data_IF_458440402014
#
_entry.id   IF_458440402014
#
_cell.length_a   1.000
_cell.length_b   1.000
_cell.length_c   1.000
_cell.angle_alpha   90.00
_cell.angle_beta   90.00
_cell.angle_gamma   90.00
#
_symmetry.space_group_name_H-M   'P 1'
#
loop_
_entity.id
_entity.type
_entity.pdbx_description
1 polymer ?
#
# COMPACT_ATOMS: atom_id res chain seq x y z
N UNK A 1 19.40 2.54 6.38
CA UNK A 1 19.09 3.86 5.86
C UNK A 1 17.89 4.19 6.42
N UNK A 2 17.63 5.30 6.67
CA UNK A 2 15.87 5.83 7.62
C UNK A 2 14.95 6.02 6.66
N UNK A 3 13.66 5.20 7.19
CA UNK A 3 12.61 5.52 5.80
C UNK A 3 12.01 6.88 5.74
N UNK A 4 12.47 7.68 6.28
CA UNK A 4 12.11 9.24 6.01
C UNK A 4 13.02 9.04 4.83
N UNK A 5 13.70 9.23 5.01
CA UNK A 5 15.49 9.29 3.78
C UNK A 5 14.74 8.69 2.76
N UNK A 6 14.75 7.69 2.99
CA UNK A 6 14.08 6.70 1.16
C UNK A 6 12.86 7.33 0.99
N UNK A 7 11.68 7.92 1.92
CA UNK A 7 10.70 8.40 1.38
C UNK A 7 10.89 9.69 0.61
N UNK A 8 12.18 10.84 1.07
CA UNK A 8 12.56 12.04 0.31
C UNK A 8 13.00 11.92 -0.53
N UNK A 9 14.23 10.67 -1.03
CA UNK A 9 14.77 10.45 -2.27
C UNK A 9 13.60 9.85 -3.40
N UNK A 10 13.17 8.99 -2.81
CA UNK A 10 11.40 8.74 -3.70
C UNK A 10 11.10 9.54 -4.54
N UNK A 11 10.54 10.51 -3.43
CA UNK A 11 9.89 12.03 -3.78
C UNK A 11 10.34 12.66 -4.81
N UNK A 12 12.16 13.07 -4.76
CA UNK A 12 12.74 13.89 -5.64
C UNK A 12 12.96 13.13 -6.73
N UNK A 13 12.58 12.08 -7.05
CA UNK A 13 12.66 11.03 -8.35
C UNK A 13 11.27 11.53 -9.48
N UNK A 14 10.41 11.82 -8.73
CA UNK A 14 8.99 11.52 -8.70
C UNK A 14 7.96 10.49 -8.81
N UNK A 15 8.06 9.71 -7.64
CA UNK A 15 7.36 9.00 -7.16
C UNK A 15 7.21 9.11 -5.70
N UNK A 16 5.62 9.68 -6.26
CA UNK A 16 4.99 10.51 -4.73
C UNK A 16 4.33 9.58 -3.78
N UNK A 17 3.91 8.63 -4.13
CA UNK A 17 3.58 6.97 -3.27
C UNK A 17 4.57 6.03 -4.01
N UNK A 18 4.95 5.08 -2.57
CA UNK A 18 5.29 3.62 -2.83
C UNK A 18 4.67 2.76 -2.03
N UNK A 19 4.78 1.16 -2.28
CA UNK A 19 3.69 0.44 -1.74
C UNK A 19 5.01 -0.43 -0.64
N UNK A 20 4.62 -0.73 0.12
CA UNK A 20 5.20 -2.21 1.06
C UNK A 20 4.73 -3.31 1.03
N UNK A 21 5.26 -4.28 -0.19
CA UNK A 21 4.90 -5.49 -0.14
C UNK A 21 4.71 -6.13 1.06
N UNK A 22 6.67 -6.13 1.73
CA UNK A 22 6.72 -6.80 2.82
C UNK A 22 7.99 -6.15 3.52
N UNK A 23 7.37 -6.45 5.17
CA UNK A 23 8.08 -5.85 5.97
C UNK A 23 8.48 -7.03 7.15
N UNK A 24 9.98 -7.24 7.16
CA UNK A 24 10.22 -8.17 8.01
C UNK A 24 11.43 -7.71 8.68
N UNK A 25 11.24 -7.37 10.36
CA UNK A 25 12.39 -7.27 11.02
C UNK A 25 13.40 -7.75 11.17
N UNK A 26 14.64 -7.64 11.52
CA UNK A 26 15.62 -7.52 11.38
C UNK A 26 16.37 -7.68 12.88
N UNK A 27 16.31 -9.09 13.58
CA UNK A 27 16.81 -9.21 14.85
C UNK A 27 19.25 -8.94 14.56
N UNK A 28 19.15 -8.45 15.13
CA UNK A 28 20.92 -8.14 15.68
C UNK A 28 21.36 -8.78 16.77
N UNK A 29 22.27 -9.50 16.23
CA UNK A 29 22.51 -10.82 17.29
C UNK A 29 24.47 -10.73 17.68
N UNK A 30 24.23 -9.39 17.73
CA UNK A 30 25.85 -8.76 18.03
C UNK A 30 25.30 -7.23 19.27
N UNK A 31 25.87 -8.01 20.38
CA UNK A 31 25.96 -6.70 21.81
C UNK A 31 26.24 -5.78 21.31
N UNK A 32 27.67 -5.39 20.62
CA UNK A 32 28.58 -4.78 20.96
C UNK A 32 27.99 -3.66 19.45
N UNK A 33 27.00 -4.52 18.73
CA UNK A 33 25.82 -3.07 17.47
C UNK A 33 25.37 -2.75 18.27
N UNK A 34 24.45 -3.69 19.21
CA UNK A 34 22.83 -3.15 19.97
C UNK A 34 23.17 -1.75 20.88
N UNK A 35 24.75 -2.42 21.41
CA UNK A 35 25.40 -0.69 22.24
C UNK A 35 25.30 0.32 21.65
N UNK A 36 26.21 0.34 19.97
CA UNK A 36 25.99 1.31 19.52
C UNK A 36 24.72 1.86 18.41
N UNK A 37 23.80 1.12 17.96
CA UNK A 37 22.38 1.20 17.69
C UNK A 37 21.16 2.27 18.53
N UNK A 38 22.01 1.33 19.74
CA UNK A 38 20.43 1.78 20.59
C UNK A 38 19.27 1.27 20.72
N UNK A 39 18.07 1.74 20.21
CA UNK A 39 16.81 1.60 20.54
C UNK A 39 16.48 1.27 19.17
N UNK A 40 16.92 1.42 17.83
CA UNK A 40 16.42 1.52 16.55
C UNK A 40 16.28 0.00 16.19
N UNK A 41 14.70 0.05 15.90
CA UNK A 41 14.81 -1.17 14.49
C UNK A 41 14.69 -1.31 13.55
N UNK A 42 15.34 -2.63 13.33
CA UNK A 42 15.56 -2.90 11.86
C UNK A 42 15.02 -3.79 11.05
N UNK A 43 14.30 -3.37 9.65
CA UNK A 43 13.43 -4.15 9.10
C UNK A 43 14.06 -4.48 7.79
N UNK A 44 13.70 -5.60 6.74
CA UNK A 44 13.94 -5.79 5.63
C UNK A 44 12.76 -5.94 5.00
N UNK A 45 13.15 -4.86 3.86
CA UNK A 45 11.31 -4.34 3.39
C UNK A 45 11.27 -4.33 1.87
N UNK A 46 10.77 -4.87 1.16
CA UNK A 46 10.59 -4.87 -0.28
C UNK A 46 8.95 -3.83 -0.58
N UNK A 47 9.38 -2.91 -1.55
CA UNK A 47 8.57 -1.86 -2.01
C UNK A 47 8.27 -2.00 -2.77
N UNK A 48 7.34 -1.46 -3.66
CA UNK A 48 7.22 -1.12 -4.94
C UNK A 48 6.62 0.78 -5.31
N UNK A 49 7.71 1.37 -6.01
CA UNK A 49 7.55 2.70 -6.22
C UNK A 49 6.61 2.98 -7.58
N UNK A 50 6.09 3.65 -7.65
CA UNK A 50 5.09 4.08 -8.42
C UNK A 50 5.33 5.38 -9.11
N UNK A 51 5.72 6.21 -10.09
CA UNK A 51 6.08 7.54 -10.95
C UNK A 51 5.01 7.34 -11.68
N UNK A 52 4.16 7.90 -11.46
CA UNK A 52 2.76 9.06 -11.71
C UNK A 52 2.45 9.79 -11.57
N UNK A 53 1.94 10.66 -12.60
CA UNK A 53 2.06 12.47 -12.07
C UNK A 53 0.76 12.78 -11.75
N UNK A 54 -0.43 11.78 -11.76
CA UNK A 54 -1.60 11.40 -11.40
C UNK A 54 -1.65 11.35 -10.19
N UNK A 55 -0.83 10.58 -9.41
CA UNK A 55 -1.19 10.24 -7.83
C UNK A 55 -0.98 11.71 -7.00
N UNK A 56 -1.81 11.38 -5.92
CA UNK A 56 -2.09 12.07 -4.89
C UNK A 56 -1.24 11.86 -3.21
N UNK A 57 -1.16 13.30 -2.72
CA UNK A 57 -0.50 12.90 -1.57
C UNK A 57 -1.26 12.05 -0.27
N UNK A 58 -2.80 12.00 -0.22
CA UNK A 58 -2.77 11.17 0.36
C UNK A 58 -4.26 10.06 -0.51
N UNK A 59 -4.95 8.69 0.19
CA UNK A 59 -5.86 7.94 -0.31
C UNK A 59 -7.10 9.28 -0.16
N UNK A 60 -7.64 9.35 -1.62
CA UNK A 60 -8.97 9.61 -1.97
C UNK A 60 -9.65 8.97 -2.76
N UNK A 61 -10.94 8.69 -1.90
CA UNK A 61 -12.48 8.13 -2.17
C UNK A 61 -13.27 8.74 -3.50
N UNK A 62 -12.90 8.03 -4.51
CA UNK A 62 -13.77 8.59 -6.04
C UNK A 62 -14.89 7.31 -5.89
N UNK A 63 -15.04 6.25 -5.31
CA UNK A 63 -15.97 5.41 -5.56
C UNK A 63 -15.42 4.08 -6.43
N UNK A 64 -13.72 4.37 -6.82
CA UNK A 64 -13.90 3.15 -8.02
C UNK A 64 -13.14 1.93 -7.48
N UNK A 65 -13.76 0.51 -8.28
CA UNK A 65 -13.35 -0.35 -8.19
C UNK A 65 -12.66 -1.15 -8.73
N UNK A 66 -11.30 -1.58 -8.46
CA UNK A 66 -10.60 -2.95 -9.44
C UNK A 66 -11.20 -4.11 -9.23
N UNK A 67 -10.52 -4.87 -10.37
CA UNK A 67 -11.07 -6.04 -10.60
C UNK A 67 -9.60 -6.68 -11.46
N UNK A 68 -9.22 -7.69 -10.61
CA UNK A 68 -8.16 -8.25 -11.30
C UNK A 68 -8.42 -9.20 -12.28
N UNK A 69 -7.33 -9.77 -12.94
CA UNK A 69 -8.00 -10.70 -14.23
C UNK A 69 -7.13 -12.34 -13.63
N UNK A 70 -6.46 -12.15 -13.14
CA UNK A 70 -5.66 -13.66 -12.94
C UNK A 70 -4.85 -14.00 -14.20
N UNK A 71 -4.01 -12.96 -14.32
CA UNK A 71 -3.60 -12.84 -16.14
C UNK A 71 -2.03 -12.71 -15.61
N UNK A 72 -1.59 -12.65 -14.21
CA UNK A 72 -0.28 -12.36 -14.15
C UNK A 72 0.64 -13.84 -13.81
N UNK A 73 1.58 -13.97 -14.85
CA UNK A 73 1.96 -15.29 -14.49
C UNK A 73 2.70 -15.72 -13.06
N UNK A 74 2.24 -16.70 -12.28
CA UNK A 74 2.60 -17.02 -11.34
C UNK A 74 1.14 -17.05 -10.20
N UNK A 75 0.61 -16.02 -10.63
CA UNK A 75 -0.61 -15.40 -9.79
C UNK A 75 -1.82 -16.06 -10.17
N UNK A 76 -2.46 -17.11 -10.57
CA UNK A 76 -3.83 -16.88 -11.25
C UNK A 76 -4.76 -16.54 -10.43
N UNK A 77 -5.04 -17.13 -8.95
CA UNK A 77 -6.19 -16.93 -7.96
C UNK A 77 -6.29 -15.52 -6.88
N UNK A 78 -4.84 -14.83 -7.12
CA UNK A 78 -4.95 -13.94 -6.30
C UNK A 78 -3.30 -12.97 -7.00
N UNK A 79 -3.91 -11.56 -6.77
CA UNK A 79 -2.12 -11.21 -6.59
C UNK A 79 -2.05 -9.94 -5.36
N UNK A 80 -0.63 -9.80 -4.54
CA UNK A 80 -0.58 -8.73 -3.72
C UNK A 80 0.07 -7.74 -4.50
N UNK A 81 -0.67 -6.27 -4.21
CA UNK A 81 0.69 -5.08 -4.83
C UNK A 81 1.13 -4.47 -3.50
N UNK A 82 0.29 -5.01 -2.45
CA UNK A 82 0.88 -4.77 -1.44
C UNK A 82 0.65 -5.37 -0.02
N UNK A 83 0.76 -4.65 1.65
CA UNK A 83 0.49 -5.97 2.68
C UNK A 83 -1.04 -5.71 3.15
N UNK A 84 -1.43 -4.37 2.19
CA UNK A 84 -2.63 -4.08 2.23
C UNK A 84 -3.90 -4.71 0.93
N UNK A 85 -3.39 -4.61 0.05
CA UNK A 85 -3.99 -4.56 -1.00
C UNK A 85 -3.96 -6.45 -1.79
N UNK A 86 -4.81 -7.10 -1.51
CA UNK A 86 -4.94 -8.20 -2.31
C UNK A 86 -5.99 -8.85 -2.99
N UNK A 87 -6.01 -8.37 -4.16
CA UNK A 87 -6.69 -8.69 -5.52
C UNK A 87 -6.98 -10.34 -5.76
N UNK A 88 -8.64 -10.83 -5.88
CA UNK A 88 -8.71 -12.09 -5.77
C UNK A 88 -9.28 -12.20 -7.17
N UNK A 89 -9.09 -13.51 -8.22
CA UNK A 89 -9.55 -12.98 -9.44
C UNK A 89 -10.94 -13.28 -9.56
N UNK A 90 -11.18 -11.88 -10.72
CA UNK A 90 -12.78 -12.24 -10.64
C UNK A 90 -13.94 -10.96 -9.62
N UNK A 91 -12.91 -11.41 -8.20
CA UNK A 91 -13.88 -10.07 -7.30
C UNK A 91 -13.33 -8.45 -7.44
N UNK A 92 -14.64 -7.80 -7.11
CA UNK A 92 -13.87 -6.41 -6.92
C UNK A 92 -13.59 -6.31 -5.40
N UNK A 93 -12.55 -5.34 -5.88
CA UNK A 93 -12.36 -4.40 -4.54
C UNK A 93 -12.49 -2.87 -4.58
N UNK A 94 -12.89 -2.20 -3.34
CA UNK A 94 -12.78 -0.78 -3.71
C UNK A 94 -11.41 -0.22 -3.48
N UNK A 95 -11.03 0.56 -3.95
CA UNK A 95 -9.73 1.43 -4.07
C UNK A 95 -9.91 2.90 -3.98
N UNK A 96 -8.61 3.78 -3.57
CA UNK A 96 -8.46 4.85 -3.51
C UNK A 96 -7.96 5.35 -5.06
N UNK A 97 -8.20 6.46 -4.97
CA UNK A 97 -8.04 6.76 -6.52
C UNK A 97 -6.40 6.77 -7.20
N UNK A 98 -5.32 6.73 -5.84
CA UNK A 98 -3.58 6.08 -6.42
C UNK A 98 -3.80 4.79 -6.27
N UNK A 99 -4.55 4.20 -5.87
CA UNK A 99 -4.35 1.99 -6.05
C UNK A 99 -5.11 2.26 -7.50
N UNK A 100 -6.15 3.08 -7.80
CA UNK A 100 -6.71 2.79 -9.23
C UNK A 100 -5.59 3.13 -9.95
N UNK A 101 -5.55 4.06 -9.93
CA UNK A 101 -4.03 4.52 -11.16
C UNK A 101 -2.97 3.72 -11.35
N UNK A 102 -2.44 3.50 -10.06
CA UNK A 102 -1.54 2.16 -9.81
C UNK A 102 -1.60 1.01 -10.67
N UNK A 103 -2.95 0.57 -10.67
CA UNK A 103 -3.44 -1.08 -10.91
C UNK A 103 -3.62 -0.91 -12.43
N UNK A 104 -4.34 0.28 -13.25
CA UNK A 104 -4.68 0.94 -14.17
C UNK A 104 -3.34 1.39 -15.16
N UNK A 105 -2.42 2.19 -14.68
CA UNK A 105 -1.87 3.19 -15.63
C UNK A 105 -0.24 2.72 -15.52
N UNK A 106 -0.07 1.69 -15.18
CA UNK A 106 1.43 0.79 -14.94
C UNK A 106 1.17 -0.22 -15.71
N UNK A 107 2.50 -0.81 -15.98
CA UNK A 107 2.58 -2.44 -16.09
C UNK A 107 1.39 -3.53 -15.98
N UNK A 108 1.02 -2.99 -15.09
CA UNK A 108 0.00 -4.44 -14.28
C UNK A 108 -1.76 -3.62 -14.94
N UNK A 109 -2.05 -3.01 -15.87
CA UNK A 109 -3.37 -2.16 -17.12
C UNK A 109 -3.70 -3.14 -17.43
N UNK A 110 -2.93 -4.30 -18.21
CA UNK A 110 -3.33 -5.11 -18.67
C UNK A 110 -3.77 -6.18 -17.60
N UNK A 111 -3.83 -6.63 -17.03
CA UNK A 111 -4.29 -7.60 -15.55
C UNK A 111 -5.21 -6.77 -14.92
N UNK A 112 -5.68 -6.17 -14.94
CA UNK A 112 -6.82 -5.51 -14.03
C UNK A 112 -7.91 -4.50 -14.85
N UNK A 113 -8.61 -4.22 -14.28
CA UNK A 113 -9.55 -3.36 -15.20
C UNK A 113 -10.53 -2.96 -13.79
N UNK A 114 -10.16 -1.23 -14.31
CA UNK A 114 -10.84 -0.29 -12.96
C UNK A 114 -12.42 0.18 -13.66
N UNK A 115 -13.16 -0.08 -12.67
CA UNK A 115 -14.33 0.74 -12.91
C UNK A 115 -15.11 2.01 -12.16
N UNK A 116 -15.21 2.91 -12.98
CA UNK A 116 -15.88 4.25 -11.92
C UNK A 116 -14.60 5.24 -12.33
N UNK A 117 -14.35 6.35 -12.09
CA UNK A 117 -14.13 7.67 -12.57
C UNK A 117 -13.89 8.29 -10.87
N UNK A 118 -12.73 9.54 -11.34
CA UNK A 118 -12.72 10.64 -10.58
C UNK A 118 -13.68 11.90 -10.46
N UNK A 119 -15.19 11.12 -11.09
CA UNK A 119 -16.01 12.89 -11.44
C UNK A 119 -16.59 13.06 -9.83
N UNK A 120 -16.41 11.88 -8.83
CA UNK A 120 -17.52 12.26 -7.67
C UNK A 120 -16.74 12.20 -6.69
N UNK A 121 -16.34 13.02 -5.59
CA UNK A 121 -15.26 12.61 -4.75
C UNK A 121 -15.81 12.08 -3.51
N UNK A 122 -15.40 11.46 -2.48
CA UNK A 122 -16.73 10.89 -1.58
C UNK A 122 -15.53 11.54 -0.03
N UNK A 123 -14.51 11.88 0.24
CA UNK A 123 -13.55 12.04 0.95
C UNK A 123 -12.32 11.52 1.03
N UNK A 124 -11.57 11.01 2.35
CA UNK A 124 -10.57 10.55 2.31
C UNK A 124 -10.81 8.80 2.27
N UNK A 125 -10.04 7.90 1.77
CA UNK A 125 -10.06 7.07 1.80
C UNK A 125 -9.49 5.85 2.82
N UNK A 126 -10.26 5.02 3.97
CA UNK A 126 -9.40 4.25 4.56
C UNK A 126 -8.36 3.45 4.05
N UNK A 127 -7.13 3.40 3.90
CA UNK A 127 -6.21 2.51 3.40
C UNK A 127 -6.00 1.55 4.06
N UNK A 128 -6.01 1.82 6.06
CA UNK A 128 -5.81 0.52 6.56
C UNK A 128 -6.53 -0.17 7.28
N UNK A 129 -7.33 0.15 6.89
CA UNK A 129 -8.43 -1.40 7.87
C UNK A 129 -8.45 -2.20 7.10
N UNK A 130 -7.56 -3.20 7.37
CA UNK A 130 -8.07 -4.79 7.11
C UNK A 130 -9.70 -4.69 7.17
N UNK A 131 -10.74 -5.29 6.88
CA UNK A 131 -11.65 -5.60 7.34
C UNK A 131 -11.67 -6.05 8.77
N UNK A 132 -12.55 -5.46 9.55
CA UNK A 132 -12.47 -6.18 10.65
C UNK A 132 -13.47 -7.40 11.13
N UNK A 133 -12.58 -8.57 10.65
CA UNK A 133 -13.31 -9.19 11.46
C UNK A 133 -14.06 -8.90 13.03
N UNK A 134 -15.03 -9.16 12.78
CA UNK A 134 -16.31 -8.74 13.99
C UNK A 134 -15.68 -9.75 15.46
N UNK A 135 -14.93 -8.74 16.20
CA UNK A 135 -14.74 -9.45 17.54
C UNK A 135 -15.22 -8.79 18.08
N UNK A 136 -16.29 -9.29 18.57
CA UNK A 136 -17.50 -8.44 19.73
C UNK A 136 -16.61 -7.99 21.10
N UNK A 137 -16.05 -6.84 21.38
CA UNK A 137 -15.64 -6.69 23.03
C UNK A 137 -14.93 -5.40 22.66
N UNK A 138 -15.23 -4.48 23.44
CA UNK A 138 -15.15 -3.20 23.44
C UNK A 138 -13.62 -2.79 24.03
N UNK A 139 -13.26 -1.68 23.04
CA UNK A 139 -12.64 -0.18 24.44
C UNK A 139 -12.19 0.56 23.08
N UNK A 140 -12.74 1.97 23.85
CA UNK A 140 -12.68 3.33 22.87
C UNK A 140 -11.06 3.76 23.25
N UNK A 141 -10.33 4.18 22.34
CA UNK A 141 -8.82 5.22 22.60
C UNK A 141 -7.93 4.92 21.58
N UNK A 142 -8.05 5.83 20.80
CA UNK A 142 -6.87 6.68 20.36
C UNK A 142 -6.18 6.72 18.80
N UNK A 143 -6.54 7.46 18.22
CA UNK A 143 -5.84 8.25 16.92
C UNK A 143 -4.60 7.82 16.12
N UNK A 144 -5.23 6.84 15.62
CA UNK A 144 -4.12 6.32 14.48
C UNK A 144 -3.96 7.04 13.19
N UNK A 145 -2.53 7.69 12.87
CA UNK A 145 -2.25 8.23 11.94
C UNK A 145 -2.68 7.43 10.60
N UNK A 146 -2.65 7.77 9.89
CA UNK A 146 -3.15 7.23 8.41
C UNK A 146 -1.50 7.86 7.98
N UNK A 147 -0.74 6.65 7.53
CA UNK A 147 0.55 6.91 6.40
C UNK A 147 -0.03 6.01 5.37
N UNK A 148 -0.22 6.01 4.23
CA UNK A 148 0.15 5.79 2.91
C UNK A 148 1.21 5.57 2.89
#
# INVERSE_FOLDING_TARGET
MYIEDLRRMLRSLGCQDYRVETKTPITLDNPEIEAKVGMIDFYSMKIRAFKLDCLEDICEDYGQVAYYLGTIPGHPFSFALDDHHTFFTGKPMLVCGNTAAMVERTRFGKHFKVAGDMSVHYGPFDCGSAPAVCASGGDFGGGGSCCC
#
